data_IF_334158394965
#
_entry.id   IF_334158394965
#
_cell.length_a   1.000
_cell.length_b   1.000
_cell.length_c   1.000
_cell.angle_alpha   90.00
_cell.angle_beta   90.00
_cell.angle_gamma   90.00
#
_symmetry.space_group_name_H-M   'P 1'
#
loop_
_entity.id
_entity.type
_entity.pdbx_description
1 polymer ?
#
# COMPACT_ATOMS: atom_id res chain seq x y z
N UNK A 1 13.34 -33.89 -25.76
CA UNK A 1 13.46 -33.37 -23.88
C UNK A 1 14.54 -32.04 -23.87
N UNK A 2 15.58 -32.17 -23.86
CA UNK A 2 17.04 -31.00 -23.79
C UNK A 2 16.22 -29.83 -24.69
N UNK A 3 15.96 -29.95 -25.60
CA UNK A 3 15.26 -28.50 -26.23
C UNK A 3 14.26 -27.62 -25.71
N UNK A 4 13.65 -28.21 -24.73
CA UNK A 4 11.83 -28.51 -24.05
C UNK A 4 12.52 -27.68 -23.03
N UNK A 5 13.86 -28.30 -22.22
CA UNK A 5 14.44 -27.92 -20.92
C UNK A 5 15.06 -26.36 -21.13
N UNK A 6 15.32 -25.97 -22.24
CA UNK A 6 16.58 -24.98 -22.21
C UNK A 6 15.37 -23.53 -22.69
N UNK A 7 14.26 -24.08 -23.43
CA UNK A 7 13.83 -23.45 -23.72
C UNK A 7 12.54 -22.29 -22.00
N UNK A 8 12.40 -23.39 -21.34
CA UNK A 8 11.88 -23.19 -20.06
C UNK A 8 12.95 -22.37 -19.14
N UNK A 9 13.95 -23.05 -19.18
CA UNK A 9 14.67 -21.94 -18.56
C UNK A 9 15.37 -20.96 -19.36
N UNK A 10 15.47 -20.59 -20.24
CA UNK A 10 15.40 -19.04 -20.91
C UNK A 10 13.80 -18.28 -20.39
N UNK A 11 12.71 -19.02 -20.58
CA UNK A 11 11.65 -17.68 -19.92
C UNK A 11 11.74 -17.77 -18.47
N UNK A 12 12.59 -18.91 -17.95
CA UNK A 12 12.60 -18.39 -16.16
C UNK A 12 13.31 -16.97 -16.11
N UNK A 13 14.76 -17.28 -16.87
CA UNK A 13 15.60 -16.00 -17.33
C UNK A 13 15.09 -14.55 -17.18
N UNK A 14 14.12 -15.22 -17.94
CA UNK A 14 13.35 -14.12 -18.92
C UNK A 14 12.23 -13.14 -17.78
N UNK A 15 11.76 -13.73 -17.15
CA UNK A 15 11.06 -13.10 -16.26
C UNK A 15 11.56 -12.77 -14.64
N UNK A 16 12.76 -13.37 -14.34
CA UNK A 16 13.52 -12.95 -13.43
C UNK A 16 13.96 -11.60 -13.65
N UNK A 17 14.58 -11.40 -14.95
CA UNK A 17 15.27 -10.14 -15.62
C UNK A 17 13.94 -9.29 -15.48
N UNK A 18 12.85 -9.65 -15.83
CA UNK A 18 12.01 -8.50 -15.60
C UNK A 18 11.67 -7.81 -14.56
N UNK A 19 10.98 -8.80 -13.49
CA UNK A 19 11.31 -8.15 -12.46
C UNK A 19 12.10 -7.73 -11.79
N UNK A 20 13.48 -7.89 -11.79
CA UNK A 20 14.38 -6.68 -11.46
C UNK A 20 14.51 -5.45 -11.80
N UNK A 21 14.05 -5.54 -13.21
CA UNK A 21 14.39 -4.31 -14.41
C UNK A 21 13.02 -3.80 -13.88
N UNK A 22 11.75 -4.41 -13.15
CA UNK A 22 10.47 -3.21 -12.75
C UNK A 22 11.27 -2.60 -11.63
N UNK A 23 12.00 -3.11 -10.54
CA UNK A 23 12.36 -2.77 -8.89
C UNK A 23 13.12 -1.52 -9.38
N UNK A 24 14.03 -1.84 -10.91
CA UNK A 24 15.21 -0.42 -10.50
C UNK A 24 14.43 0.62 -11.31
N UNK A 25 12.69 0.72 -12.31
CA UNK A 25 12.56 1.73 -12.18
C UNK A 25 11.62 1.92 -11.45
N UNK A 26 11.42 1.87 -10.42
CA UNK A 26 10.56 2.56 -9.36
C UNK A 26 11.41 3.84 -9.10
N UNK A 27 10.25 4.65 -9.30
CA UNK A 27 10.58 6.31 -8.62
C UNK A 27 10.28 6.17 -7.01
N UNK A 28 11.46 6.51 -6.16
CA UNK A 28 11.28 6.50 -4.65
C UNK A 28 10.56 7.62 -4.30
N UNK A 29 10.79 8.72 -5.52
CA UNK A 29 10.01 10.16 -4.69
C UNK A 29 8.30 9.79 -4.81
N UNK A 30 8.06 9.67 -5.81
CA UNK A 30 6.51 9.39 -5.85
C UNK A 30 6.46 8.21 -4.95
N UNK A 31 7.11 6.79 -4.24
CA UNK A 31 6.85 6.24 -3.11
C UNK A 31 7.14 6.87 -1.52
N UNK A 32 7.98 8.03 -2.02
CA UNK A 32 8.03 8.89 -0.18
C UNK A 32 7.00 9.57 -0.27
N UNK A 33 6.34 10.18 -1.46
CA UNK A 33 4.86 10.62 -1.37
C UNK A 33 3.96 9.87 -0.77
N UNK A 34 3.51 8.80 -1.32
CA UNK A 34 2.55 7.49 -0.82
C UNK A 34 2.53 7.58 0.73
N UNK A 35 4.18 6.90 0.95
CA UNK A 35 4.02 7.15 2.54
C UNK A 35 3.71 8.04 3.03
N UNK A 36 3.99 9.79 2.98
CA UNK A 36 3.71 10.89 3.38
C UNK A 36 2.26 10.46 3.78
N UNK A 37 1.77 10.24 2.68
CA UNK A 37 -0.18 10.08 2.80
C UNK A 37 -0.35 9.25 3.68
N UNK A 38 0.20 8.09 4.04
CA UNK A 38 0.24 7.02 5.10
C UNK A 38 0.27 8.01 6.09
N UNK A 39 0.81 8.60 6.07
CA UNK A 39 1.64 9.08 8.02
C UNK A 39 0.98 10.12 8.12
N UNK A 40 0.12 10.89 7.15
CA UNK A 40 -0.58 12.06 7.13
C UNK A 40 -2.11 11.71 7.67
N UNK A 41 -2.41 10.04 7.37
CA UNK A 41 -3.86 9.68 8.03
C UNK A 41 -3.61 9.20 9.30
N UNK A 42 -2.23 8.60 9.43
CA UNK A 42 -2.22 7.99 10.34
C UNK A 42 -2.40 9.31 11.49
N UNK A 43 -1.55 10.34 11.63
CA UNK A 43 -1.60 11.38 12.61
C UNK A 43 -3.11 11.56 12.65
N UNK A 44 -3.41 12.08 11.85
CA UNK A 44 -4.91 12.82 11.73
C UNK A 44 -6.09 12.12 12.04
N UNK A 45 -5.64 10.76 12.01
CA UNK A 45 -6.72 9.33 12.61
C UNK A 45 -7.86 9.04 11.98
N UNK A 46 -6.90 9.63 10.30
CA UNK A 46 -7.90 8.95 8.91
C UNK A 46 -8.42 7.51 8.86
N UNK A 47 -8.68 7.22 8.57
CA UNK A 47 -9.26 5.56 7.91
C UNK A 47 -8.39 5.60 6.36
N UNK A 48 -7.67 4.40 6.43
CA UNK A 48 -7.36 3.89 5.32
C UNK A 48 -7.87 2.86 4.64
N UNK A 49 -8.58 2.87 3.41
CA UNK A 49 -9.36 1.87 2.59
C UNK A 49 -8.57 1.21 1.09
N UNK A 50 -8.03 0.18 1.14
CA UNK A 50 -7.30 -0.41 0.69
C UNK A 50 -8.53 -1.66 -0.90
N UNK A 51 -8.22 -1.62 -1.83
CA UNK A 51 -8.61 -2.55 -2.82
C UNK A 51 -8.56 -2.65 -3.95
N UNK A 52 -8.29 -4.11 -4.41
CA UNK A 52 -7.96 -4.26 -6.01
C UNK A 52 -8.96 -5.56 -6.29
N UNK A 53 -9.05 -5.89 -7.59
CA UNK A 53 -9.30 -7.29 -8.02
C UNK A 53 -9.02 -8.95 -8.08
N UNK A 54 -8.89 -9.68 -8.13
CA UNK A 54 -7.97 -10.71 -8.32
C UNK A 54 -6.65 -11.37 -7.62
N UNK A 55 -5.58 -10.75 -7.76
CA UNK A 55 -4.37 -11.25 -7.56
C UNK A 55 -3.98 -9.95 -6.22
N UNK A 56 -4.55 -8.59 -6.98
CA UNK A 56 -4.21 -7.71 -6.24
C UNK A 56 -5.50 -7.33 -5.18
N UNK A 57 -6.38 -7.83 -4.91
CA UNK A 57 -7.51 -8.16 -4.00
C UNK A 57 -6.96 -8.96 -2.84
N UNK A 58 -6.33 -10.22 -2.97
CA UNK A 58 -5.19 -10.63 -1.86
C UNK A 58 -4.26 -9.50 -1.62
N UNK A 59 -3.59 -9.03 -2.40
CA UNK A 59 -2.20 -8.43 -2.03
C UNK A 59 -3.14 -6.84 -0.87
N UNK A 60 -4.57 -6.30 -1.13
CA UNK A 60 -4.86 -5.25 -0.64
C UNK A 60 -5.33 -5.79 0.92
N UNK A 61 -5.95 -7.24 0.91
CA UNK A 61 -6.36 -7.35 2.47
C UNK A 61 -4.47 -7.89 3.10
N UNK A 62 -3.87 -8.25 2.55
CA UNK A 62 -1.99 -8.62 3.07
C UNK A 62 -1.40 -7.10 3.20
N UNK A 63 -1.94 -6.27 2.32
CA UNK A 63 -1.57 -4.46 2.93
C UNK A 63 -2.20 -4.19 4.10
N UNK A 64 -3.65 -4.06 4.18
CA UNK A 64 -4.33 -3.60 5.28
C UNK A 64 -4.13 -4.69 6.56
N UNK A 65 -3.13 -6.25 6.48
CA UNK A 65 -2.80 -6.79 7.51
C UNK A 65 -1.99 -6.04 7.82
N UNK A 66 -0.48 -5.87 7.32
CA UNK A 66 0.74 -5.25 7.44
C UNK A 66 0.85 -4.01 8.24
N UNK A 67 0.03 -3.26 7.36
CA UNK A 67 -0.34 -1.55 7.74
C UNK A 67 -0.94 -2.00 8.87
N UNK A 68 -2.01 -2.15 9.54
CA UNK A 68 -2.82 -2.58 10.78
C UNK A 68 -2.03 -3.47 11.82
N UNK A 69 -1.75 -4.40 11.66
CA UNK A 69 -0.68 -5.31 12.85
C UNK A 69 1.05 -5.10 12.48
N UNK A 70 1.37 -5.23 11.00
CA UNK A 70 2.76 -5.43 11.53
C UNK A 70 3.39 -3.91 11.79
N UNK A 71 2.66 -3.08 11.88
CA UNK A 71 3.25 -1.92 12.27
C UNK A 71 3.37 -1.02 13.66
N UNK A 72 2.65 -1.95 14.79
CA UNK A 72 2.89 -1.87 16.22
C UNK A 72 4.25 -2.07 16.54
N UNK A 73 4.78 -1.52 17.65
CA UNK A 73 5.75 -1.66 18.60
C UNK A 73 5.32 -2.67 19.59
N UNK A 74 3.95 -2.41 19.94
CA UNK A 74 3.39 -3.15 21.35
C UNK A 74 2.60 -3.53 21.09
N UNK A 75 2.16 -5.13 20.78
CA UNK A 75 0.82 -5.34 20.55
C UNK A 75 -0.26 -5.32 21.89
N UNK A 76 0.37 -5.16 22.92
CA UNK A 76 -0.73 -5.07 23.84
C UNK A 76 -1.04 -4.13 24.90
N UNK A 77 -0.28 -2.62 23.77
CA UNK A 77 -0.03 -1.28 24.66
C UNK A 77 -1.27 -0.88 24.40
N UNK A 78 -2.30 -0.74 24.64
CA UNK A 78 -3.32 0.52 24.33
C UNK A 78 -3.64 2.04 24.06
N UNK A 79 -2.15 2.54 24.65
CA UNK A 79 -1.85 3.35 24.34
C UNK A 79 -1.14 3.87 22.93
N UNK A 80 -0.44 3.13 22.57
CA UNK A 80 -0.42 2.96 20.75
C UNK A 80 -1.30 3.57 19.97
N UNK A 81 -1.06 4.46 18.93
CA UNK A 81 -1.65 4.88 18.27
C UNK A 81 -2.00 3.52 16.79
N UNK A 82 -3.24 3.43 16.54
CA UNK A 82 -3.15 2.71 15.38
C UNK A 82 -3.66 2.67 13.73
N UNK A 83 -3.00 2.59 13.06
CA UNK A 83 -3.53 2.85 11.92
C UNK A 83 -4.97 2.45 11.50
N UNK A 84 -5.92 3.49 11.29
CA UNK A 84 -7.44 2.64 11.02
C UNK A 84 -7.32 2.34 9.77
N UNK A 85 -7.26 0.91 9.38
CA UNK A 85 -6.99 0.41 7.85
C UNK A 85 -7.93 -0.90 8.08
N UNK A 86 -8.22 -0.90 6.58
CA UNK A 86 -9.15 -1.91 5.98
C UNK A 86 -9.01 -2.07 4.86
N UNK A 87 -9.27 -3.35 4.21
CA UNK A 87 -9.67 -3.99 2.72
C UNK A 87 -10.98 -4.10 2.84
N UNK A 88 -11.42 -3.88 1.52
CA UNK A 88 -12.74 -3.42 0.98
C UNK A 88 -13.03 -5.30 0.63
N UNK A 89 -11.76 -5.85 0.02
CA UNK A 89 -12.04 -7.37 -0.23
C UNK A 89 -12.36 -8.22 1.07
N UNK A 90 -12.29 -7.61 1.87
CA UNK A 90 -12.40 -8.48 3.16
C UNK A 90 -14.07 -9.02 3.53
N UNK A 91 -14.82 -8.34 2.74
CA UNK A 91 -16.17 -8.89 3.63
C UNK A 91 -16.82 -9.54 2.62
N UNK A 92 -16.47 -10.24 2.07
CA UNK A 92 -17.02 -11.14 0.98
C UNK A 92 -18.65 -11.17 1.02
N UNK A 93 -19.43 -11.30 1.83
CA UNK A 93 -20.79 -10.92 2.12
C UNK A 93 -21.19 -9.97 1.14
N UNK A 94 -20.84 -8.72 1.88
CA UNK A 94 -20.95 -7.53 1.21
C UNK A 94 -20.66 -7.09 -0.12
N UNK A 95 -19.75 -7.84 -0.71
CA UNK A 95 -19.29 -7.41 -2.00
C UNK A 95 -19.70 -8.21 -3.04
N UNK A 96 -20.04 -9.86 -2.56
CA UNK A 96 -20.77 -10.32 -3.34
C UNK A 96 -22.36 -9.97 -3.39
N UNK A 97 -22.96 -9.36 -2.37
CA UNK A 97 -24.11 -8.41 -2.39
C UNK A 97 -24.65 -7.52 -3.35
N UNK A 98 -23.30 -6.82 -3.34
CA UNK A 98 -23.64 -5.52 -4.42
C UNK A 98 -23.21 -6.43 -6.18
N UNK A 99 -22.69 -6.76 -5.92
CA UNK A 99 -21.99 -7.23 -7.30
C UNK A 99 -23.28 -8.17 -7.89
N UNK A 100 -24.31 -8.80 -6.48
CA UNK A 100 -25.51 -9.69 -7.80
C UNK A 100 -26.46 -8.32 -7.61
N UNK A 101 -26.79 -7.41 -6.65
CA UNK A 101 -28.13 -7.06 -6.91
C UNK A 101 -28.30 -5.69 -7.36
N UNK A 102 -26.66 -5.23 -7.65
CA UNK A 102 -26.27 -3.84 -8.80
C UNK A 102 -25.53 -4.70 -10.11
N UNK A 103 -24.28 -4.70 -9.16
CA UNK A 103 -23.69 -5.38 -10.57
C UNK A 103 -21.66 -5.32 -9.78
N UNK A 104 -20.59 -5.80 -10.54
CA UNK A 104 -19.66 -6.16 -9.94
C UNK A 104 -18.68 -4.38 -9.53
N UNK A 105 -19.32 -4.27 -10.59
CA UNK A 105 -18.61 -2.56 -11.10
C UNK A 105 -19.41 -1.49 -9.76
N UNK A 106 -20.36 -1.45 -9.13
CA UNK A 106 -20.78 -1.04 -8.14
C UNK A 106 -20.28 -1.79 -6.53
N UNK A 107 -19.14 -2.98 -7.07
CA UNK A 107 -18.82 -3.43 -5.66
C UNK A 107 -18.40 -2.73 -4.14
N UNK A 108 -17.47 -1.91 -4.93
CA UNK A 108 -16.58 -1.04 -3.99
C UNK A 108 -16.98 0.32 -3.39
N UNK A 109 -17.57 1.08 -4.86
CA UNK A 109 -18.19 2.53 -4.40
C UNK A 109 -19.36 2.42 -3.56
N UNK A 110 -19.77 1.06 -3.61
CA UNK A 110 -21.25 1.10 -2.25
C UNK A 110 -20.68 1.08 -0.90
N UNK A 111 -19.15 0.36 -0.68
CA UNK A 111 -18.71 -0.10 0.42
C UNK A 111 -18.32 1.68 0.55
N UNK A 112 -17.76 2.35 -0.13
CA UNK A 112 -17.42 3.53 0.37
C UNK A 112 -18.32 4.69 0.23
N UNK A 113 -19.44 4.33 0.05
CA UNK A 113 -20.37 5.18 0.54
C UNK A 113 -20.80 5.19 2.15
N UNK A 114 -20.67 3.94 2.84
CA UNK A 114 -21.44 3.56 3.58
C UNK A 114 -19.60 4.44 4.79
N UNK A 115 -18.52 4.33 4.31
CA UNK A 115 -17.62 4.68 5.01
C UNK A 115 -16.46 5.55 5.11
N UNK A 116 -16.84 5.78 3.35
CA UNK A 116 -15.66 7.12 2.77
C UNK A 116 -16.03 8.87 3.74
N UNK A 117 -15.05 9.06 4.22
CA UNK A 117 -14.87 10.58 5.06
C UNK A 117 -14.25 11.51 4.34
N UNK A 118 -14.47 13.15 4.39
CA UNK A 118 -13.67 13.75 3.76
C UNK A 118 -12.08 13.62 4.73
N UNK A 119 -11.17 13.58 3.65
CA UNK A 119 -9.63 13.41 4.56
C UNK A 119 -9.14 12.07 4.84
N UNK A 120 -10.07 10.90 4.51
CA UNK A 120 -9.83 9.45 4.52
C UNK A 120 -8.74 9.19 3.53
N UNK A 121 -8.15 8.12 3.41
CA UNK A 121 -7.44 7.86 2.20
C UNK A 121 -8.03 6.14 1.73
N UNK A 122 -7.72 6.56 0.22
CA UNK A 122 -8.00 5.67 -0.75
C UNK A 122 -6.60 5.08 -1.40
N UNK A 123 -6.67 3.56 -1.31
CA UNK A 123 -5.32 2.75 -2.17
C UNK A 123 -5.91 1.75 -3.03
N UNK A 124 -6.00 1.77 -4.04
CA UNK A 124 -6.03 1.01 -4.97
C UNK A 124 -5.06 0.62 -5.75
N UNK A 125 -5.03 -0.90 -5.92
CA UNK A 125 -3.75 -2.01 -6.81
C UNK A 125 -4.69 -2.20 -7.58
N UNK A 126 -3.98 -1.90 -9.02
CA UNK A 126 -4.49 -2.53 -9.99
C UNK A 126 -3.59 -2.60 -11.25
N UNK A 127 -2.82 -4.29 -11.92
CA UNK A 127 -2.22 -4.09 -12.96
C UNK A 127 -2.46 -3.06 -14.10
N UNK A 128 -3.73 -3.17 -14.54
CA UNK A 128 -4.20 -2.67 -15.51
C UNK A 128 -4.49 -0.80 -15.43
N UNK A 129 -5.07 -0.57 -14.16
CA UNK A 129 -5.84 0.23 -14.29
C UNK A 129 -6.83 0.78 -14.60
N UNK A 130 -7.52 -0.28 -15.57
CA UNK A 130 -8.85 0.44 -16.15
C UNK A 130 -10.62 -0.45 -15.45
N UNK A 131 -9.65 -0.82 -14.58
CA UNK A 131 -11.41 -1.72 -14.03
C UNK A 131 -12.56 -0.64 -13.54
N UNK A 132 -13.57 -0.71 -14.02
CA UNK A 132 -15.18 0.26 -14.08
C UNK A 132 -14.95 0.00 -12.79
N UNK A 133 -14.94 -1.05 -11.93
CA UNK A 133 -15.33 -0.78 -10.35
C UNK A 133 -14.04 0.08 -9.94
N UNK A 134 -13.23 0.16 -9.95
CA UNK A 134 -11.54 0.66 -9.23
C UNK A 134 -11.89 1.84 -9.66
N UNK A 135 -12.19 3.04 -11.05
CA UNK A 135 -12.60 3.74 -11.76
C UNK A 135 -13.40 4.55 -10.86
N UNK A 136 -14.39 3.65 -10.63
CA UNK A 136 -16.08 4.54 -10.25
C UNK A 136 -15.95 4.70 -8.58
N UNK A 137 -14.79 3.51 -8.05
CA UNK A 137 -14.42 3.87 -6.49
C UNK A 137 -13.68 5.07 -6.26
N UNK A 138 -12.43 5.26 -7.36
CA UNK A 138 -11.96 6.34 -7.30
C UNK A 138 -12.41 7.81 -7.36
N UNK A 139 -13.00 7.89 -8.31
CA UNK A 139 -14.12 8.44 -8.60
C UNK A 139 -14.82 9.54 -7.31
N UNK A 140 -15.52 8.46 -6.76
CA UNK A 140 -16.42 8.47 -5.66
C UNK A 140 -15.77 9.11 -4.38
N UNK A 141 -14.41 8.45 -3.83
CA UNK A 141 -14.06 8.94 -3.18
C UNK A 141 -13.38 10.67 -2.90
N UNK A 142 -12.92 11.07 -4.33
CA UNK A 142 -12.29 11.98 -4.26
C UNK A 142 -13.34 13.01 -4.46
N UNK A 143 -14.33 12.78 -5.08
CA UNK A 143 -16.05 14.04 -4.88
C UNK A 143 -16.08 13.56 -3.27
N UNK A 144 -15.70 12.72 -2.32
CA UNK A 144 -16.24 12.81 -0.79
C UNK A 144 -14.94 13.49 -0.29
N UNK A 145 -13.40 14.04 -0.98
CA UNK A 145 -12.38 14.95 -0.32
C UNK A 145 -11.44 13.68 0.01
N UNK A 146 -11.54 12.14 -0.15
CA UNK A 146 -10.37 11.70 0.35
C UNK A 146 -9.20 11.70 -0.91
N UNK A 147 -8.37 11.60 -0.03
CA UNK A 147 -6.65 11.36 -0.86
C UNK A 147 -6.98 9.92 -1.55
N UNK A 148 -5.95 9.29 -2.43
CA UNK A 148 -5.91 8.46 -3.48
C UNK A 148 -4.52 8.16 -3.70
N UNK A 149 -4.21 7.31 -3.25
CA UNK A 149 -2.99 5.98 -4.04
C UNK A 149 -3.53 5.34 -5.06
N UNK A 150 -2.73 5.19 -6.23
CA UNK A 150 -2.86 4.36 -7.12
C UNK A 150 -1.49 3.45 -7.09
N UNK A 151 -1.48 1.91 -7.00
CA UNK A 151 -0.45 1.10 -7.21
C UNK A 151 -0.98 0.67 -8.40
N UNK A 152 -0.23 0.74 -9.36
CA UNK A 152 -0.32 0.49 -10.80
C UNK A 152 0.69 -0.39 -11.54
N UNK A 153 0.61 -0.82 -12.68
CA UNK A 153 1.04 -1.12 -13.64
C UNK A 153 0.94 -0.96 -15.12
N UNK A 154 1.69 -2.28 -15.79
CA UNK A 154 1.41 -1.99 -17.32
C UNK A 154 2.01 -0.67 -18.34
N UNK A 155 2.89 0.09 -17.19
CA UNK A 155 3.63 1.43 -17.59
C UNK A 155 3.15 2.27 -17.33
N UNK A 156 1.95 2.55 -18.07
CA UNK A 156 1.19 3.67 -18.23
C UNK A 156 0.16 3.79 -16.80
N UNK A 157 0.06 2.92 -16.22
CA UNK A 157 -1.60 2.77 -15.09
C UNK A 157 -2.41 2.97 -15.46
N UNK A 158 -2.88 3.07 -16.43
CA UNK A 158 -4.12 2.70 -16.93
C UNK A 158 -4.74 4.25 -16.78
N UNK A 159 -6.17 4.42 -16.84
CA UNK A 159 -7.11 5.69 -16.53
C UNK A 159 -6.99 6.13 -14.98
N UNK A 160 -6.34 5.19 -14.39
CA UNK A 160 -6.62 5.40 -12.76
C UNK A 160 -5.03 6.16 -12.33
N UNK A 161 -3.83 6.50 -13.23
CA UNK A 161 -2.75 7.12 -13.30
C UNK A 161 -3.50 8.71 -13.18
N UNK A 162 -4.36 8.48 -13.82
CA UNK A 162 -4.46 10.33 -13.89
C UNK A 162 -5.69 10.58 -12.98
N UNK A 163 -5.91 9.82 -12.13
CA UNK A 163 -7.45 10.33 -11.20
C UNK A 163 -6.82 10.31 -10.29
N UNK A 164 -5.80 9.61 -9.44
CA UNK A 164 -5.36 9.29 -7.99
C UNK A 164 -4.27 10.63 -7.68
N UNK A 165 -4.36 10.94 -6.54
CA UNK A 165 -3.57 11.82 -6.11
C UNK A 165 -1.62 11.62 -6.44
N UNK A 166 -1.47 10.55 -6.28
CA UNK A 166 -0.40 9.64 -6.08
C UNK A 166 -0.31 7.87 -6.81
N UNK A 167 0.40 8.44 -7.96
CA UNK A 167 0.44 7.34 -8.74
C UNK A 167 2.00 6.52 -8.55
N UNK A 168 2.10 5.01 -8.15
CA UNK A 168 2.97 4.11 -8.47
C UNK A 168 2.85 3.29 -9.32
N UNK A 169 3.55 3.86 -10.38
CA UNK A 169 3.51 2.61 -11.69
C UNK A 169 5.17 1.92 -11.87
N UNK A 170 4.44 0.65 -11.44
CA UNK A 170 5.68 -0.41 -12.18
C UNK A 170 5.41 -0.82 -14.00
N UNK A 171 6.77 -0.50 -14.51
CA UNK A 171 7.12 -0.63 -15.55
C UNK A 171 6.99 -1.93 -16.11
N UNK A 172 5.88 -2.38 -16.18
CA UNK A 172 5.94 -3.82 -17.08
C UNK A 172 4.78 -4.24 -17.34
N UNK A 173 4.50 -4.86 -18.12
CA UNK A 173 3.67 -5.01 -19.26
C UNK A 173 2.27 -6.46 -19.09
N UNK A 174 3.48 -7.28 -17.98
CA UNK A 174 3.04 -8.46 -17.57
C UNK A 174 2.60 -8.34 -15.91
N UNK A 175 0.96 -9.31 -16.11
CA UNK A 175 0.40 -9.51 -14.46
C UNK A 175 1.42 -10.04 -13.82
N UNK A 176 1.94 -10.93 -13.80
CA UNK A 176 3.19 -11.45 -12.73
C UNK A 176 4.18 -10.60 -12.25
N UNK A 177 4.61 -10.23 -12.94
CA UNK A 177 5.73 -9.56 -12.37
C UNK A 177 5.52 -7.42 -11.66
N UNK A 178 3.77 -7.69 -12.52
CA UNK A 178 3.66 -6.30 -11.62
C UNK A 178 2.79 -6.62 -10.21
N UNK A 179 2.29 -7.94 -10.01
CA UNK A 179 2.41 -8.10 -8.76
C UNK A 179 2.78 -8.54 -8.02
N UNK A 180 4.17 -9.23 -8.47
CA UNK A 180 5.16 -9.13 -7.45
C UNK A 180 5.92 -8.05 -6.87
N UNK A 181 5.57 -7.18 -7.43
CA UNK A 181 6.63 -5.48 -7.33
C UNK A 181 5.38 -5.04 -6.26
N UNK A 182 3.64 -5.23 -6.80
CA UNK A 182 2.97 -4.56 -6.14
C UNK A 182 3.25 -4.87 -4.53
N UNK A 183 3.30 -6.10 -4.37
CA UNK A 183 4.12 -7.29 -3.08
C UNK A 183 5.01 -6.63 -2.34
N UNK A 184 6.05 -6.00 -3.62
CA UNK A 184 7.13 -5.65 -2.36
C UNK A 184 7.39 -4.69 -2.16
N UNK A 185 6.06 -3.43 -2.99
CA UNK A 185 5.69 -1.83 -2.24
C UNK A 185 4.68 -2.26 -1.20
N UNK A 186 3.93 -3.10 -1.19
CA UNK A 186 3.22 -3.15 0.28
C UNK A 186 4.55 -3.59 1.58
N UNK A 187 5.06 -4.50 1.45
CA UNK A 187 6.03 -4.68 2.51
C UNK A 187 6.75 -3.91 2.23
N UNK A 188 7.47 -2.56 1.60
CA UNK A 188 8.05 -1.44 1.60
C UNK A 188 7.73 -0.59 2.21
N UNK A 189 6.50 0.02 1.72
CA UNK A 189 5.56 0.79 2.93
C UNK A 189 5.32 0.79 3.90
N UNK A 190 4.40 -0.76 4.51
CA UNK A 190 4.96 -0.45 5.80
C UNK A 190 6.03 -1.15 6.55
N UNK A 191 7.10 -0.95 6.17
CA UNK A 191 8.35 -1.68 6.78
C UNK A 191 8.85 0.24 7.24
N UNK A 192 8.89 0.94 6.08
CA UNK A 192 9.12 2.04 5.98
C UNK A 192 8.24 2.77 7.33
N UNK A 193 7.26 2.71 7.42
CA UNK A 193 5.90 3.11 8.26
C UNK A 193 6.51 2.94 8.97
N UNK A 194 6.59 1.30 9.95
CA UNK A 194 6.65 0.79 11.10
C UNK A 194 8.27 1.63 11.24
N UNK A 195 9.10 1.69 10.98
CA UNK A 195 10.13 2.46 11.09
C UNK A 195 10.36 3.57 11.85
N UNK A 196 9.57 4.53 10.51
CA UNK A 196 9.13 6.39 11.26
C UNK A 196 8.39 6.39 12.21
N UNK A 197 7.21 5.47 12.48
CA UNK A 197 6.54 5.57 13.69
C UNK A 197 7.43 5.02 15.13
N UNK A 198 8.38 4.12 14.83
CA UNK A 198 9.63 3.89 16.53
C UNK A 198 10.26 4.91 16.56
N UNK A 199 11.53 5.42 15.34
CA UNK A 199 12.56 6.72 15.15
C UNK A 199 12.01 7.58 15.79
N UNK A 200 10.58 7.93 15.38
CA UNK A 200 10.30 9.61 15.40
C UNK A 200 8.94 9.66 15.93
N UNK A 201 8.58 8.61 17.19
CA UNK A 201 7.89 8.62 18.10
C UNK A 201 6.31 9.70 17.25
N UNK A 202 5.92 8.84 16.42
CA UNK A 202 4.81 10.33 16.15
C UNK A 202 3.74 9.62 16.43
N UNK A 203 3.45 8.91 17.62
CA UNK A 203 2.33 8.75 18.30
C UNK A 203 2.64 9.57 19.41
N UNK A 204 3.44 10.45 19.53
CA UNK A 204 3.53 11.12 20.81
C UNK A 204 2.59 12.44 20.70
N UNK A 205 1.87 13.42 21.33
CA UNK A 205 0.87 13.99 21.39
C UNK A 205 2.17 15.56 21.25
N UNK A 206 2.09 15.74 20.11
CA UNK A 206 3.08 17.54 19.88
C UNK A 206 2.95 18.08 21.00
N UNK A 207 4.13 17.91 21.92
CA UNK A 207 4.57 19.22 22.65
C UNK A 207 4.68 20.62 21.89
N UNK A 208 3.19 21.33 21.67
CA UNK A 208 3.34 22.43 20.92
C UNK A 208 4.56 22.89 20.23
N UNK A 209 4.96 21.89 19.21
CA UNK A 209 5.57 22.26 17.90
C UNK A 209 5.38 21.95 17.19
N UNK A 210 4.86 21.86 15.69
CA UNK A 210 4.90 21.20 14.24
C UNK A 210 6.11 20.67 14.09
N UNK A 211 6.67 19.38 14.21
CA UNK A 211 7.47 18.95 13.91
C UNK A 211 7.60 18.73 12.40
N UNK A 212 8.62 20.42 11.89
CA UNK A 212 8.01 20.25 10.39
C UNK A 212 9.10 19.07 9.84
N UNK A 213 8.91 18.03 9.24
CA UNK A 213 8.84 17.31 8.41
C UNK A 213 10.06 17.58 7.43
N UNK A 214 11.10 16.76 7.59
CA UNK A 214 11.82 17.81 6.69
C UNK A 214 11.83 17.33 5.61
N UNK A 215 10.89 18.24 4.15
CA UNK A 215 10.65 17.93 3.07
C UNK A 215 11.73 17.14 1.93
N UNK A 216 12.88 16.61 2.59
CA UNK A 216 14.00 16.01 2.06
C UNK A 216 14.58 15.00 2.92
N UNK A 217 13.66 13.65 2.67
CA UNK A 217 14.12 12.40 3.84
C UNK A 217 14.75 11.85 2.48
N UNK A 218 16.16 12.45 2.53
CA UNK A 218 17.50 11.55 1.61
C UNK A 218 17.62 10.29 3.00
N UNK A 219 17.67 9.06 2.50
CA UNK A 219 18.72 7.82 3.77
C UNK A 219 19.70 8.42 4.22
N UNK A 220 20.39 9.23 3.37
CA UNK A 220 22.08 10.32 4.32
C UNK A 220 21.86 10.67 5.24
N UNK A 221 20.41 11.11 6.10
CA UNK A 221 20.47 11.71 7.44
C UNK A 221 20.51 10.68 8.56
N UNK A 222 20.06 9.45 8.36
CA UNK A 222 19.97 8.45 9.35
C UNK A 222 21.53 8.13 9.89
N UNK A 223 21.83 9.11 10.94
CA UNK A 223 22.89 8.79 11.77
C UNK A 223 22.54 7.07 13.07
N UNK A 224 22.93 6.20 12.11
CA UNK A 224 22.56 4.88 12.98
C UNK A 224 23.36 5.16 14.53
N UNK A 225 22.20 5.68 15.67
CA UNK A 225 23.08 5.34 16.96
C UNK A 225 22.93 3.80 17.21
N UNK A 226 24.22 3.64 17.73
CA UNK A 226 24.47 2.04 17.85
C UNK A 226 23.84 1.82 19.03
N UNK A 227 23.07 1.31 19.10
CA UNK A 227 22.16 0.44 20.30
C UNK A 227 23.13 -1.03 20.37
N UNK A 228 24.21 -1.48 21.03
CA UNK A 228 24.79 -1.81 21.32
C UNK A 228 24.56 -1.84 22.82
N UNK A 229 23.36 -2.25 23.44
CA UNK A 229 23.18 -2.62 24.74
C UNK A 229 21.79 -2.68 24.78
N UNK A 230 21.15 -3.97 24.43
CA UNK A 230 19.76 -4.18 25.82
C UNK A 230 18.92 -5.24 24.72
N UNK A 231 19.95 -6.76 23.97
CA UNK A 231 19.08 -7.96 23.55
C UNK A 231 19.41 -8.64 23.86
N UNK A 232 19.54 -9.29 25.68
CA UNK A 232 19.22 -10.32 26.06
C UNK A 232 17.85 -10.63 27.27
N UNK A 233 17.10 -10.23 26.77
CA UNK A 233 16.13 -11.34 27.11
C UNK A 233 14.66 -10.72 26.31
N UNK A 234 14.49 -12.22 25.12
CA UNK A 234 13.45 -12.40 24.05
C UNK A 234 13.81 -13.45 23.48
N UNK A 235 14.81 -14.54 23.39
CA UNK A 235 14.82 -15.65 22.55
C UNK A 235 14.40 -16.81 23.40
N UNK A 236 13.24 -16.82 23.52
CA UNK A 236 12.45 -17.82 23.66
C UNK A 236 10.53 -17.97 23.55
N UNK A 237 9.90 -18.42 22.60
CA UNK A 237 8.60 -18.53 22.01
C UNK A 237 8.64 -18.51 20.76
N UNK A 238 8.74 -19.27 20.06
CA UNK A 238 7.69 -19.27 18.50
C UNK A 238 7.39 -18.16 17.68
#
# INVERSE_FOLDING_TARGET
MKKKKSEINAFIQEYLNEVKNALTTLDTNTIQNALNMIINAHQKGKRVFIFGNGGSASTASHMACDLGKGTLSRFYDNKEKRLRVMSLNDNMALLTAYANDLSFEHAFVQQLKNLVEKGDLVIVLSGSGNSKNLIKAIKYAKDRGAKTIGILGFKHGGKLAEMVDCGIIVQSSHYGPVEDIHLVLNHLLASCFAKIKREYEIDKPAKNKAVPYPNNFLVEDVKIKDTKKQDKRNATVL
#
